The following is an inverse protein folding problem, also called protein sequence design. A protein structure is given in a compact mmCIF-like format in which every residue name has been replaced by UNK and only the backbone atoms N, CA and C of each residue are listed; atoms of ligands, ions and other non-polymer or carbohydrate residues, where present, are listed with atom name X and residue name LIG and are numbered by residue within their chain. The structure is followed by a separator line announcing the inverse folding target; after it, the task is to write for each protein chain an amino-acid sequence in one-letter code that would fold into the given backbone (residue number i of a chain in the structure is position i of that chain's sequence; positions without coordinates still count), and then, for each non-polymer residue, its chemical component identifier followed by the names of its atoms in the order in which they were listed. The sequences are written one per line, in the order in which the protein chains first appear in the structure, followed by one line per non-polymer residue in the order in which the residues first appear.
data_IF_402373837359
#
_entry.id   IF_402373837359
#
_cell.length_a   1.000
_cell.length_b   1.000
_cell.length_c   1.000
_cell.angle_alpha   90.00
_cell.angle_beta   90.00
_cell.angle_gamma   90.00
#
_symmetry.space_group_name_H-M   'P 1'
#
loop_
_entity.id
_entity.type
_entity.pdbx_description
1 polymer ?
#
# COMPACT_ATOMS: atom_id res chain seq x y z
N UNK A 1 -0.34 18.94 -10.91
CA UNK A 1 -0.67 18.56 -12.04
C UNK A 1 -2.53 19.21 -11.50
N UNK A 2 -2.46 20.57 -12.63
CA UNK A 2 -3.59 21.10 -12.92
C UNK A 2 -4.59 20.21 -13.72
N UNK A 3 -5.52 20.02 -13.10
CA UNK A 3 -6.73 19.20 -13.71
C UNK A 3 -7.61 20.04 -13.95
N UNK A 4 -8.27 21.19 -15.62
CA UNK A 4 -8.93 21.40 -15.95
C UNK A 4 -10.28 20.62 -16.98
N UNK A 5 -11.42 21.07 -16.60
CA UNK A 5 -12.73 20.78 -17.50
C UNK A 5 -13.15 21.90 -18.06
N UNK A 6 -13.32 21.59 -19.37
CA UNK A 6 -13.96 23.00 -20.12
C UNK A 6 -15.67 22.18 -20.47
N UNK A 7 -16.23 23.41 -19.94
CA UNK A 7 -17.69 22.70 -20.00
C UNK A 7 -18.37 23.73 -20.86
N UNK A 8 -18.86 23.48 -22.41
CA UNK A 8 -19.95 24.64 -23.37
C UNK A 8 -21.04 25.43 -22.57
N UNK A 9 -20.63 26.40 -22.11
CA UNK A 9 -21.82 26.96 -21.58
C UNK A 9 -23.09 27.54 -22.74
N UNK A 10 -23.79 26.95 -22.85
CA UNK A 10 -25.27 27.11 -23.58
C UNK A 10 -25.59 28.42 -24.07
N UNK A 11 -25.74 29.46 -22.87
CA UNK A 11 -25.74 30.28 -23.02
C UNK A 11 -25.26 31.71 -23.48
N UNK A 12 -23.72 31.25 -23.58
CA UNK A 12 -22.51 32.38 -24.67
C UNK A 12 -22.50 31.83 -25.15
N UNK A 13 -22.27 30.51 -25.82
CA UNK A 13 -21.35 29.43 -26.38
C UNK A 13 -20.07 28.93 -26.62
N UNK A 14 -19.18 29.29 -25.13
CA UNK A 14 -17.83 29.77 -25.32
C UNK A 14 -17.64 28.80 -24.65
N UNK A 15 -16.55 27.52 -24.62
CA UNK A 15 -16.26 26.68 -23.51
C UNK A 15 -15.56 27.43 -22.17
N UNK A 16 -15.89 27.38 -21.30
CA UNK A 16 -15.27 28.07 -20.02
C UNK A 16 -15.33 27.14 -19.10
N UNK A 17 -13.53 27.15 -18.50
CA UNK A 17 -13.10 26.34 -17.56
C UNK A 17 -14.10 26.23 -16.53
N UNK A 18 -14.25 25.60 -15.77
CA UNK A 18 -14.65 25.04 -14.34
C UNK A 18 -13.78 25.64 -13.60
N UNK A 19 -14.28 26.99 -13.21
CA UNK A 19 -13.44 28.40 -12.46
C UNK A 19 -12.85 27.20 -10.91
N UNK A 20 -11.58 26.52 -10.60
CA UNK A 20 -11.43 25.53 -9.36
C UNK A 20 -10.53 24.48 -9.68
N UNK A 21 -9.46 24.20 -8.97
CA UNK A 21 -8.76 23.34 -8.96
C UNK A 21 -9.34 21.70 -8.38
N UNK A 22 -9.43 21.03 -9.85
CA UNK A 22 -9.78 19.90 -9.25
C UNK A 22 -8.68 18.78 -8.99
N UNK A 23 -9.07 18.03 -7.88
CA UNK A 23 -8.06 17.56 -6.62
C UNK A 23 -7.96 15.58 -7.18
N UNK A 24 -7.36 15.11 -7.13
CA UNK A 24 -7.08 13.50 -6.73
C UNK A 24 -7.65 13.44 -5.45
N UNK A 25 -8.26 12.52 -5.16
CA UNK A 25 -8.24 11.80 -3.92
C UNK A 25 -6.86 11.73 -2.75
N UNK A 26 -5.87 11.34 -3.66
CA UNK A 26 -4.92 12.27 -2.36
C UNK A 26 -4.28 12.59 -2.32
N UNK A 27 -4.23 13.80 -3.36
CA UNK A 27 -3.84 15.16 -3.02
C UNK A 27 -4.98 16.10 -2.15
N UNK A 28 -6.83 15.39 -1.97
CA UNK A 28 -7.55 15.59 -0.74
C UNK A 28 -6.66 14.89 0.60
N UNK A 29 -6.24 14.32 -0.20
CA UNK A 29 -5.98 13.58 1.82
C UNK A 29 -4.58 14.45 2.52
N UNK A 30 -3.41 14.52 0.90
CA UNK A 30 -2.28 15.50 1.74
C UNK A 30 -3.24 17.24 2.48
N UNK A 31 -3.95 18.02 1.72
CA UNK A 31 -4.23 18.67 2.41
C UNK A 31 -5.31 18.83 3.80
N UNK A 32 -5.63 17.72 3.76
CA UNK A 32 -6.15 17.44 5.26
C UNK A 32 -5.16 16.63 6.37
N UNK A 33 -3.71 16.77 6.08
CA UNK A 33 -2.98 16.41 6.99
C UNK A 33 -3.44 14.65 6.82
N UNK A 34 -3.75 13.78 6.05
CA UNK A 34 -4.04 12.66 6.45
C UNK A 34 -3.69 11.71 5.29
N UNK A 35 -2.98 10.28 5.38
CA UNK A 35 -2.66 9.52 4.40
C UNK A 35 -3.71 8.48 3.66
N UNK A 36 -3.07 8.70 2.07
CA UNK A 36 -4.24 8.34 0.80
C UNK A 36 -5.13 7.41 1.27
N UNK A 37 -4.65 6.29 2.20
CA UNK A 37 -5.25 5.27 2.68
C UNK A 37 -7.20 5.70 3.43
N UNK A 38 -5.97 6.24 4.56
CA UNK A 38 -7.68 6.63 5.62
C UNK A 38 -8.52 7.89 4.90
N UNK A 39 -7.52 8.78 3.72
CA UNK A 39 -8.74 9.60 3.26
C UNK A 39 -10.25 9.26 2.46
N UNK A 40 -9.28 7.67 2.04
CA UNK A 40 -10.70 6.84 0.88
C UNK A 40 -11.10 6.62 1.90
N UNK A 41 -10.85 5.90 3.25
CA UNK A 41 -11.72 5.54 4.35
C UNK A 41 -12.94 6.14 4.70
N UNK A 42 -12.51 7.71 5.03
CA UNK A 42 -12.81 8.72 5.50
C UNK A 42 -14.11 9.07 4.17
N UNK A 43 -14.01 9.52 3.07
CA UNK A 43 -14.70 9.82 1.68
C UNK A 43 -15.52 8.70 1.39
N UNK A 44 -15.45 6.89 1.86
CA UNK A 44 -16.20 5.70 1.89
C UNK A 44 -17.20 6.27 3.07
N UNK A 45 -16.90 6.62 4.40
CA UNK A 45 -17.58 6.82 5.66
C UNK A 45 -18.60 7.85 4.86
N UNK A 46 -18.22 8.84 4.74
CA UNK A 46 -19.32 10.23 3.77
C UNK A 46 -20.12 9.67 2.55
N UNK A 47 -20.04 8.67 2.05
CA UNK A 47 -20.53 7.97 1.00
C UNK A 47 -20.20 8.59 -0.01
N UNK A 48 -19.19 9.14 -0.39
CA UNK A 48 -18.64 9.62 -1.84
C UNK A 48 -17.94 8.66 -2.69
N UNK A 49 -16.96 8.01 -1.63
CA UNK A 49 -16.57 6.69 -2.69
C UNK A 49 -17.41 5.37 -2.35
N UNK A 50 -17.54 4.70 -2.98
CA UNK A 50 -17.97 3.17 -2.79
C UNK A 50 -16.91 2.08 -3.34
N UNK A 51 -17.11 0.92 -2.56
CA UNK A 51 -15.92 -0.41 -2.73
C UNK A 51 -16.36 -0.64 -4.30
N UNK A 52 -15.21 -1.04 -5.04
CA UNK A 52 -15.39 -1.50 -6.31
C UNK A 52 -14.42 -2.31 -6.17
N UNK A 53 -14.48 -3.95 -6.30
CA UNK A 53 -13.33 -4.96 -5.68
C UNK A 53 -12.70 -4.63 -5.06
N UNK A 54 -11.30 -4.20 -5.17
CA UNK A 54 -10.68 -4.48 -4.00
C UNK A 54 -10.26 -2.82 -4.06
N UNK A 55 -11.03 -1.85 -4.54
CA UNK A 55 -10.55 -0.44 -4.36
C UNK A 55 -11.46 0.59 -4.20
N UNK A 56 -11.55 1.25 -3.85
CA UNK A 56 -12.45 2.93 -3.36
C UNK A 56 -12.89 3.67 -4.76
N UNK A 57 -13.84 3.66 -5.57
CA UNK A 57 -13.81 4.64 -6.80
C UNK A 57 -15.27 5.76 -6.26
N UNK A 58 -15.14 6.71 -6.87
CA UNK A 58 -16.27 7.63 -6.42
C UNK A 58 -17.43 7.40 -7.37
N UNK A 59 -18.76 7.33 -6.37
CA UNK A 59 -20.10 7.02 -6.47
C UNK A 59 -20.37 7.78 -8.07
N UNK A 60 -21.27 6.59 -8.97
CA UNK A 60 -21.83 7.32 -9.82
C UNK A 60 -23.07 7.95 -9.95
N UNK A 61 -23.43 8.17 -8.53
CA UNK A 61 -24.43 9.08 -7.93
C UNK A 61 -23.84 10.41 -7.87
N UNK A 62 -22.38 10.35 -7.35
CA UNK A 62 -21.86 12.03 -6.85
C UNK A 62 -21.54 11.97 -7.94
N UNK A 63 -20.85 11.53 -9.34
CA UNK A 63 -20.60 11.93 -10.47
C UNK A 63 -21.48 12.64 -10.98
N UNK A 64 -22.44 12.18 -11.41
CA UNK A 64 -23.57 12.47 -11.93
C UNK A 64 -24.16 14.01 -11.29
N UNK A 65 -24.14 14.41 -10.35
CA UNK A 65 -24.46 15.41 -9.51
C UNK A 65 -22.82 16.20 -9.68
N UNK A 66 -22.21 16.25 -10.83
CA UNK A 66 -20.95 16.99 -10.90
C UNK A 66 -20.09 16.90 -9.73
N UNK A 67 -20.26 16.25 -8.43
CA UNK A 67 -18.63 16.63 -7.62
C UNK A 67 -17.42 15.86 -7.70
N UNK A 68 -17.43 15.17 -8.69
CA UNK A 68 -15.97 14.94 -9.35
C UNK A 68 -16.29 14.14 -10.79
N UNK A 69 -14.85 13.51 -10.93
CA UNK A 69 -14.86 12.70 -12.20
C UNK A 69 -14.04 11.10 -12.11
N UNK A 70 -14.72 9.95 -13.01
CA UNK A 70 -14.01 9.09 -12.68
C UNK A 70 -13.13 9.07 -13.96
N UNK A 71 -11.99 8.65 -14.07
CA UNK A 71 -10.89 7.93 -15.26
C UNK A 71 -10.78 6.51 -14.97
N UNK A 72 -11.74 6.12 -15.78
CA UNK A 72 -11.62 4.77 -15.62
C UNK A 72 -10.33 3.71 -16.88
N UNK A 73 -9.89 4.69 -17.98
CA UNK A 73 -9.58 4.34 -19.10
C UNK A 73 -8.04 5.36 -19.08
N UNK A 74 -7.59 5.80 -18.32
CA UNK A 74 -6.66 6.65 -18.43
C UNK A 74 -5.11 6.43 -19.42
N UNK A 75 -4.83 7.34 -19.78
CA UNK A 75 -3.29 6.82 -20.64
C UNK A 75 -2.13 6.11 -19.89
N UNK A 76 -2.04 6.56 -18.82
CA UNK A 76 -1.17 5.88 -17.48
C UNK A 76 -1.55 4.34 -17.14
N UNK A 77 -2.59 4.01 -17.59
CA UNK A 77 -3.39 2.29 -17.38
C UNK A 77 -4.14 1.98 -16.17
N UNK A 78 -3.59 3.37 -15.08
CA UNK A 78 -4.42 2.67 -13.79
C UNK A 78 -5.86 3.74 -13.54
N UNK A 79 -7.05 3.48 -13.50
CA UNK A 79 -7.85 3.97 -13.11
C UNK A 79 -7.72 5.16 -11.93
N UNK A 80 -7.73 5.95 -11.79
CA UNK A 80 -8.08 7.22 -10.75
C UNK A 80 -9.46 8.49 -11.06
N UNK A 81 -9.58 8.91 -9.83
CA UNK A 81 -10.92 9.28 -9.54
C UNK A 81 -10.01 11.19 -9.14
N UNK A 82 -10.92 11.72 -9.12
CA UNK A 82 -10.74 13.02 -9.38
C UNK A 82 -11.74 14.07 -8.30
N UNK A 83 -11.96 15.09 -7.71
CA UNK A 83 -12.72 15.88 -7.17
C UNK A 83 -13.12 17.36 -7.24
N UNK A 84 -14.39 17.27 -7.83
CA UNK A 84 -14.31 19.04 -8.51
C UNK A 84 -14.22 20.09 -7.49
N UNK A 85 -14.31 21.38 -7.70
CA UNK A 85 -14.06 22.31 -6.62
C UNK A 85 -15.93 22.19 -5.56
N UNK A 86 -16.90 22.04 -6.66
CA UNK A 86 -17.97 21.77 -5.73
C UNK A 86 -17.71 20.44 -5.30
N UNK A 87 -17.57 19.28 -5.38
CA UNK A 87 -17.21 18.09 -4.02
C UNK A 87 -16.02 18.33 -3.04
N UNK A 88 -15.59 19.12 -3.27
CA UNK A 88 -14.62 19.63 -2.37
C UNK A 88 -14.85 20.29 -1.37
N UNK A 89 -16.02 21.56 -1.78
CA UNK A 89 -16.68 22.38 -0.47
C UNK A 89 -17.54 21.26 0.17
N UNK A 90 -18.43 20.29 -0.12
CA UNK A 90 -18.94 19.50 0.47
C UNK A 90 -18.26 18.48 1.46
N UNK A 91 -17.31 17.97 0.47
CA UNK A 91 -16.27 17.58 1.71
C UNK A 91 -15.99 18.06 2.82
N UNK A 92 -15.39 19.39 2.65
CA UNK A 92 -15.25 20.36 3.72
C UNK A 92 -16.29 20.48 4.85
N UNK A 93 -17.27 20.94 4.01
CA UNK A 93 -18.54 20.92 5.50
C UNK A 93 -18.67 19.94 6.21
N UNK A 94 -18.75 18.42 6.42
CA UNK A 94 -18.68 17.35 6.72
C UNK A 94 -17.51 16.95 7.10
N UNK A 95 -16.28 17.26 6.67
CA UNK A 95 -15.01 16.81 6.91
C UNK A 95 -14.33 16.08 8.61
N UNK A 96 -14.92 16.80 9.46
CA UNK A 96 -14.62 17.30 10.32
C UNK A 96 -15.21 16.09 11.52
N UNK A 97 -16.64 16.06 11.41
CA UNK A 97 -17.70 15.01 11.74
C UNK A 97 -17.43 13.59 11.44
N UNK A 98 -17.54 13.36 10.02
CA UNK A 98 -17.34 12.33 9.44
C UNK A 98 -15.49 11.75 9.63
N UNK A 99 -14.61 12.49 10.13
CA UNK A 99 -13.03 11.90 10.67
C UNK A 99 -13.12 11.73 11.72
N UNK A 100 -14.26 12.34 12.66
CA UNK A 100 -14.49 12.14 14.64
C UNK A 100 -15.08 10.77 14.60
N UNK A 101 -16.28 10.70 13.56
CA UNK A 101 -16.89 8.92 13.92
C UNK A 101 -15.85 7.93 13.59
N UNK A 102 -15.61 8.03 12.47
CA UNK A 102 -14.37 7.28 11.94
C UNK A 102 -13.15 7.15 13.16
N UNK A 103 -12.55 7.97 13.68
CA UNK A 103 -12.06 7.69 15.04
C UNK A 103 -12.78 7.12 16.42
N UNK A 104 -14.09 7.58 16.06
CA UNK A 104 -14.56 6.91 17.42
C UNK A 104 -15.04 5.71 17.13
N UNK A 105 -15.34 5.19 15.53
CA UNK A 105 -15.73 4.42 15.62
C UNK A 105 -14.48 2.95 16.14
N UNK A 106 -13.34 3.59 15.51
CA UNK A 106 -11.95 2.61 15.82
C UNK A 106 -11.73 2.57 17.43
N UNK A 107 -12.00 3.63 17.87
CA UNK A 107 -12.02 3.53 19.96
C UNK A 107 -13.13 2.75 20.59
N UNK A 108 -13.57 2.63 19.89
CA UNK A 108 -15.16 1.96 20.46
C UNK A 108 -14.56 0.34 20.79
N UNK A 109 -13.59 0.07 20.23
CA UNK A 109 -13.15 -1.23 20.34
C UNK A 109 -11.80 -1.06 20.57
N UNK A 110 -11.54 -1.57 22.31
CA UNK A 110 -10.43 -1.51 22.71
C UNK A 110 -9.22 -2.34 22.74
N UNK A 111 -9.15 -3.68 21.60
CA UNK A 111 -8.50 -4.37 21.22
C UNK A 111 -7.87 -3.62 19.72
N UNK A 112 -9.42 -3.27 19.03
CA UNK A 112 -8.51 -2.30 17.67
C UNK A 112 -7.76 -1.13 18.11
N UNK A 113 -8.49 -0.37 19.33
CA UNK A 113 -7.22 0.67 19.60
C UNK A 113 -5.88 0.10 20.14
N UNK A 114 -5.76 -0.60 20.64
CA UNK A 114 -4.76 -0.92 20.98
C UNK A 114 -3.85 -1.59 19.96
N UNK A 115 -4.09 -2.24 19.14
CA UNK A 115 -3.56 -2.92 18.39
C UNK A 115 -3.07 -2.13 17.50
N UNK A 116 -3.95 -1.39 16.90
CA UNK A 116 -3.59 0.60 16.28
C UNK A 116 -2.41 1.49 17.00
N UNK A 117 -2.38 1.22 18.36
CA UNK A 117 -1.50 2.00 18.73
C UNK A 117 0.09 1.27 19.08
N UNK A 118 -0.32 -0.29 18.95
CA UNK A 118 1.43 -1.10 18.71
C UNK A 118 1.36 -1.20 17.79
N UNK A 119 0.83 -1.04 16.79
CA UNK A 119 1.18 -0.97 14.76
C UNK A 119 2.05 0.85 15.14
N UNK A 120 1.67 1.85 15.16
CA UNK A 120 2.33 3.07 15.59
C UNK A 120 3.72 2.81 15.95
N UNK A 121 3.37 2.63 16.93
CA UNK A 121 4.50 2.39 18.07
C UNK A 121 5.44 1.63 17.13
N UNK A 122 5.54 0.35 16.45
CA UNK A 122 6.06 -0.25 15.80
C UNK A 122 6.60 0.43 14.39
N UNK A 123 5.75 1.32 13.97
CA UNK A 123 6.06 2.01 12.44
C UNK A 123 7.15 3.20 12.74
N UNK A 124 7.41 3.93 14.19
CA UNK A 124 7.99 5.01 14.66
C UNK A 124 9.62 4.57 14.67
N UNK A 125 9.91 3.05 15.54
CA UNK A 125 11.23 2.53 15.14
C UNK A 125 12.00 1.81 14.26
N UNK A 126 11.37 2.19 13.26
CA UNK A 126 11.69 1.98 11.54
C UNK A 126 12.53 2.56 10.71
N UNK A 127 13.64 2.55 10.23
CA UNK A 127 14.34 3.16 9.43
C UNK A 127 13.50 3.09 7.90
N UNK A 128 12.47 1.94 7.68
CA UNK A 128 11.73 1.98 6.64
C UNK A 128 10.33 2.06 6.54
N UNK A 129 9.34 2.58 5.93
CA UNK A 129 8.08 2.38 5.71
C UNK A 129 7.75 1.02 5.62
N UNK A 130 6.50 0.41 6.50
CA UNK A 130 5.62 -0.40 5.98
C UNK A 130 5.06 -0.40 4.67
N UNK A 131 5.26 -1.05 3.94
CA UNK A 131 4.19 -1.76 2.80
C UNK A 131 3.05 -2.00 3.81
N UNK A 132 1.11 -1.57 2.95
CA UNK A 132 0.28 -2.29 3.50
C UNK A 132 0.26 -3.91 4.01
N UNK A 133 1.05 -4.31 2.66
CA UNK A 133 1.19 -6.28 3.18
C UNK A 133 1.78 -6.77 4.60
N UNK A 134 2.74 -6.07 5.07
CA UNK A 134 3.52 -6.09 5.74
C UNK A 134 2.75 -5.63 7.45
N UNK A 135 2.03 -4.84 7.42
CA UNK A 135 1.45 -3.85 8.38
C UNK A 135 0.34 -5.20 8.70
N UNK A 136 -0.88 -5.12 7.69
CA UNK A 136 -1.56 -6.39 7.97
C UNK A 136 -1.26 -7.67 8.31
N UNK A 137 0.29 -7.88 7.97
CA UNK A 137 0.98 -9.35 8.01
C UNK A 137 1.16 -9.04 9.75
N UNK A 138 1.99 -7.87 10.01
CA UNK A 138 1.75 -8.13 11.65
C UNK A 138 0.75 -7.88 12.52
N UNK A 139 0.07 -7.12 12.19
CA UNK A 139 -1.26 -7.32 12.84
C UNK A 139 -1.81 -8.06 13.29
N UNK A 140 -2.00 -9.19 11.93
CA UNK A 140 -2.37 -10.67 12.49
C UNK A 140 -1.80 -11.43 13.15
N UNK A 141 -0.59 -11.59 13.59
CA UNK A 141 1.08 -12.40 13.97
C UNK A 141 0.42 -11.48 15.52
N UNK A 142 0.88 -10.78 15.77
CA UNK A 142 0.89 -9.56 17.06
C UNK A 142 -0.91 -10.15 17.76
N UNK A 143 -1.62 -9.87 17.06
CA UNK A 143 -3.07 -9.72 17.52
C UNK A 143 -4.03 -10.82 17.12
N UNK A 144 -3.61 -12.21 17.20
CA UNK A 144 -4.54 -13.18 16.06
C UNK A 144 -5.95 -13.00 16.18
N UNK A 145 -6.45 -12.84 17.14
CA UNK A 145 -8.05 -12.38 17.45
C UNK A 145 -8.33 -11.27 17.04
N UNK A 146 -8.12 -10.48 15.85
CA UNK A 146 -8.47 -9.32 15.13
C UNK A 146 -9.14 -10.16 14.04
N UNK A 147 -10.03 -9.80 13.31
CA UNK A 147 -10.88 -10.27 12.24
C UNK A 147 -9.92 -9.34 11.04
N UNK A 148 -10.22 -10.46 10.11
CA UNK A 148 -9.27 -9.21 8.62
C UNK A 148 -10.03 -7.95 7.90
N UNK A 149 -11.31 -8.35 8.71
CA UNK A 149 -12.25 -6.63 8.50
C UNK A 149 -11.47 -5.57 9.79
N UNK A 150 -11.32 -5.70 11.14
CA UNK A 150 -10.94 -4.97 11.88
C UNK A 150 -9.30 -4.32 11.62
N UNK A 151 -8.69 -5.42 10.49
CA UNK A 151 -7.37 -5.41 10.43
C UNK A 151 -7.04 -4.59 9.39
N UNK A 152 -7.96 -4.67 8.07
CA UNK A 152 -8.39 -3.09 7.40
C UNK A 152 -8.65 -2.13 7.66
N UNK A 153 -9.93 -2.02 8.35
CA UNK A 153 -10.16 -1.09 8.93
C UNK A 153 -9.04 -0.02 9.36
N UNK A 154 -7.94 -1.06 10.11
CA UNK A 154 -7.30 -0.24 11.34
C UNK A 154 -5.99 0.53 9.88
N UNK A 155 -5.71 -0.16 9.36
CA UNK A 155 -5.05 0.14 8.26
C UNK A 155 -4.77 0.83 7.20
N UNK A 156 -6.66 1.24 6.76
CA UNK A 156 -7.58 1.58 5.81
C UNK A 156 -7.70 0.94 4.24
N UNK A 157 -7.69 -0.38 4.43
CA UNK A 157 -7.87 -0.83 3.14
C UNK A 157 -9.01 -2.15 3.12
N UNK A 158 -8.86 -2.75 1.83
CA UNK A 158 -10.31 -3.65 2.09
C UNK A 158 -9.97 -4.93 2.45
N UNK A 159 -11.07 -5.19 3.17
CA UNK A 159 -10.78 -7.12 4.20
C UNK A 159 -10.48 -8.27 2.97
N UNK A 160 -10.99 -8.28 2.21
CA UNK A 160 -10.07 -9.04 0.59
C UNK A 160 -9.07 -8.76 0.23
N UNK A 161 -8.79 -7.41 0.42
CA UNK A 161 -6.96 -7.86 0.64
C UNK A 161 -5.91 -8.28 1.88
N UNK A 162 -6.67 -7.76 2.45
CA UNK A 162 -6.02 -8.25 4.13
C UNK A 162 -6.20 -10.11 3.74
N UNK A 163 -7.36 -10.75 3.28
CA UNK A 163 -7.61 -12.22 3.39
C UNK A 163 -6.54 -12.57 2.06
N UNK A 164 -6.42 -11.70 0.87
CA UNK A 164 -5.91 -11.80 0.08
C UNK A 164 -4.20 -12.19 0.39
N UNK A 165 -3.58 -11.02 0.90
CA UNK A 165 -2.46 -10.99 1.68
C UNK A 165 -2.19 -12.07 2.99
N UNK A 166 -2.86 -12.52 3.47
CA UNK A 166 -2.76 -14.02 4.60
C UNK A 166 -2.62 -14.81 3.39
N UNK A 167 -3.55 -15.13 2.61
CA UNK A 167 -3.10 -16.57 1.66
C UNK A 167 -2.10 -16.45 1.07
N UNK A 168 -1.34 -15.39 1.00
CA UNK A 168 -0.58 -15.59 -0.05
C UNK A 168 0.91 -15.54 0.86
N UNK A 169 0.87 -15.39 2.23
CA UNK A 169 1.95 -15.45 3.21
C UNK A 169 1.93 -17.21 3.79
N UNK A 170 0.13 -18.04 3.55
CA UNK A 170 -0.03 -19.32 3.92
C UNK A 170 1.34 -19.79 2.79
N UNK A 171 0.76 -19.75 1.79
CA UNK A 171 1.70 -20.11 0.40
C UNK A 171 3.18 -19.92 0.47
N UNK A 172 3.47 -19.03 0.72
CA UNK A 172 4.56 -18.75 0.79
C UNK A 172 5.29 -19.56 1.76
N UNK A 173 5.08 -19.35 3.39
CA UNK A 173 5.35 -20.30 4.45
C UNK A 173 5.45 -22.24 4.10
N UNK A 174 4.59 -22.45 3.56
CA UNK A 174 4.18 -24.03 2.92
C UNK A 174 5.29 -24.06 1.99
N UNK A 175 5.63 -23.31 0.58
CA UNK A 175 7.02 -23.33 -0.16
C UNK A 175 8.32 -23.50 0.65
N UNK A 176 8.32 -22.92 1.42
CA UNK A 176 9.62 -23.01 2.46
C UNK A 176 9.96 -24.17 3.13
N UNK A 177 9.10 -24.23 4.04
CA UNK A 177 8.41 -25.52 4.62
C UNK A 177 8.53 -27.19 3.97
N UNK A 178 7.95 -27.27 3.05
CA UNK A 178 7.68 -28.33 1.94
C UNK A 178 9.17 -28.79 2.05
N UNK A 179 10.28 -28.17 0.84
CA UNK A 179 11.37 -28.68 0.47
C UNK A 179 12.37 -28.85 1.63
N UNK A 180 11.68 -28.71 3.19
CA UNK A 180 12.97 -29.05 4.13
C UNK A 180 12.53 -30.10 4.89
N UNK A 181 11.17 -30.29 4.49
CA UNK A 181 9.97 -31.68 4.78
C UNK A 181 10.64 -32.84 4.27
N UNK A 182 10.96 -32.70 2.87
CA UNK A 182 11.26 -33.72 1.99
C UNK A 182 12.46 -34.39 2.38
N UNK A 183 12.37 -35.96 2.41
CA UNK A 183 13.65 -36.65 3.19
C UNK A 183 14.75 -36.52 1.94
N UNK A 184 15.70 -36.13 2.48
CA UNK A 184 16.98 -36.24 1.46
C UNK A 184 17.03 -37.36 0.39
N UNK A 185 17.21 -37.77 -0.87
CA UNK A 185 17.56 -39.18 -1.20
C UNK A 185 18.26 -39.86 -0.51
N UNK A 186 18.12 -41.13 -0.17
CA UNK A 186 18.52 -41.95 0.83
C UNK A 186 19.96 -42.36 -0.41
N UNK A 187 19.45 -42.56 -1.57
CA UNK A 187 20.68 -42.51 -2.99
C UNK A 187 21.11 -41.66 -3.30
N UNK A 188 21.60 -40.40 -2.95
CA UNK A 188 22.52 -39.11 -3.04
C UNK A 188 23.52 -40.05 -2.73
N UNK A 189 24.39 -40.31 -4.59
CA UNK A 189 25.45 -41.04 -4.80
C UNK A 189 26.58 -40.40 -3.61
N UNK A 190 27.45 -40.79 -3.10
CA UNK A 190 28.84 -40.65 -2.22
C UNK A 190 29.21 -39.39 -3.47
N UNK A 191 29.31 -38.19 -2.67
CA UNK A 191 30.38 -37.50 -3.30
C UNK A 191 31.83 -37.89 -3.46
N UNK A 192 31.65 -37.86 -5.25
CA UNK A 192 33.25 -38.44 -5.75
C UNK A 192 33.82 -37.46 -5.94
N UNK A 193 34.51 -37.50 -4.82
CA UNK A 193 35.86 -36.38 -4.40
C UNK A 193 36.90 -36.39 -5.91
N UNK A 194 36.86 -37.86 -6.31
CA UNK A 194 37.83 -37.82 -7.46
C UNK A 194 37.77 -37.11 -8.85
N UNK A 195 36.49 -36.36 -9.02
CA UNK A 195 36.43 -35.65 -9.66
C UNK A 195 36.65 -34.30 -10.06
N UNK A 196 37.59 -33.71 -8.62
CA UNK A 196 37.56 -32.07 -8.65
C UNK A 196 38.95 -32.69 -8.89
N UNK A 197 39.81 -33.28 -8.81
CA UNK A 197 41.36 -32.88 -9.62
C UNK A 197 41.78 -33.19 -10.76
N UNK A 198 40.68 -33.18 -11.62
CA UNK A 198 40.71 -33.70 -13.21
C UNK A 198 40.83 -32.07 -14.11
N UNK A 199 40.22 -30.91 -13.56
CA UNK A 199 40.11 -29.68 -13.59
C UNK A 199 41.20 -28.36 -13.30
N UNK A 200 42.34 -29.44 -12.60
CA UNK A 200 43.31 -28.39 -12.26
C UNK A 200 44.61 -28.69 -12.92
N UNK A 201 44.62 -29.11 -13.87
CA UNK A 201 45.92 -29.31 -14.77
C UNK A 201 45.99 -28.88 -16.25
N UNK A 202 46.36 -27.67 -15.62
CA UNK A 202 46.86 -26.99 -17.16
C UNK A 202 46.28 -25.65 -17.20
N UNK A 203 47.45 -24.59 -17.25
CA UNK A 203 47.89 -23.24 -17.27
C UNK A 203 48.19 -22.59 -15.29
N UNK A 204 49.40 -22.30 -14.90
CA UNK A 204 50.25 -21.60 -15.66
C UNK A 204 50.63 -20.25 -14.91
N UNK A 205 52.14 -20.21 -14.28
CA UNK A 205 52.49 -19.01 -14.17
C UNK A 205 52.35 -18.41 -13.14
N UNK A 206 52.67 -18.38 -11.61
CA UNK A 206 53.39 -17.28 -10.80
C UNK A 206 54.28 -16.60 -11.44
N UNK A 207 54.11 -15.11 -10.85
CA UNK A 207 54.77 -14.36 -9.80
C UNK A 207 53.92 -13.69 -9.44
N UNK A 208 55.04 -14.03 -7.49
CA UNK A 208 56.05 -13.24 -6.88
C UNK A 208 55.95 -11.75 -7.46
N UNK A 209 55.28 -10.85 -6.36
CA UNK A 209 56.24 -9.89 -5.46
C UNK A 209 55.13 -9.08 -4.60
N UNK A 210 56.02 -8.97 -3.40
CA UNK A 210 56.16 -7.57 -2.55
C UNK A 210 55.07 -7.07 -1.91
N UNK A 211 54.39 -7.19 -0.25
CA UNK A 211 54.83 -5.97 0.09
C UNK A 211 53.13 -5.43 0.58
N UNK A 212 52.83 -6.00 1.68
CA UNK A 212 51.96 -5.02 3.23
C UNK A 212 52.32 -3.93 2.95
N UNK A 213 51.36 -2.74 2.88
CA UNK A 213 51.51 -1.46 3.23
C UNK A 213 50.05 -1.44 4.65
N UNK A 214 50.60 -1.21 5.72
CA UNK A 214 49.70 -0.59 6.95
C UNK A 214 48.74 0.73 6.68
N UNK A 215 47.74 1.01 7.42
CA UNK A 215 47.61 2.08 8.19
C UNK A 215 46.28 2.94 7.97
N UNK A 216 45.83 3.41 8.66
CA UNK A 216 44.18 4.13 9.06
C UNK A 216 44.18 5.43 8.64
N UNK A 217 42.89 6.34 8.58
CA UNK A 217 42.20 7.07 8.88
C UNK A 217 41.44 7.79 9.31
N UNK A 218 41.39 8.00 10.48
CA UNK A 218 40.14 8.88 10.95
C UNK A 218 39.91 10.47 10.57
N UNK A 219 39.16 10.81 10.13
CA UNK A 219 38.70 12.38 10.96
C UNK A 219 36.51 12.04 10.36
#
# INVERSE_FOLDING_TARGET
MLYTVETLDRSTGVLAPINGDWVTVTELGHRYNVGSRKVRVILHHMGLLQREGERYRLSHTFVRKGYGLRHDKPRSGYPFDVISPLGQELVAQAWDIAFQDCEADLRADAQVDTARAALEAYKTNRLEPLAASAEALWLLDHFPKLTHERVGEIIGVTQQLVSRYAKQRTKKRASHITPRCKELPVNARPFDASKVDRERGLVGGLPSHSQRILNPVLL
#
